data_IF_079589621351
#
_entry.id   IF_079589621351
#
_cell.length_a   1.000
_cell.length_b   1.000
_cell.length_c   1.000
_cell.angle_alpha   90.00
_cell.angle_beta   90.00
_cell.angle_gamma   90.00
#
_symmetry.space_group_name_H-M   'P 1'
#
loop_
_entity.id
_entity.type
_entity.pdbx_description
1 polymer ?
#
# COMPACT_ATOMS: atom_id res chain seq x y z
N UNK A 1 -8.71 -13.12 0.60
CA UNK A 1 -7.81 -13.58 1.35
C UNK A 1 -7.64 -12.52 2.58
N UNK A 2 -7.44 -13.54 3.87
CA UNK A 2 -7.11 -12.30 5.25
C UNK A 2 -5.75 -11.75 5.07
N UNK A 3 -5.56 -10.85 5.53
CA UNK A 3 -4.73 -10.01 5.64
C UNK A 3 -3.54 -10.60 7.03
N UNK A 4 -1.85 -10.49 6.89
CA UNK A 4 -1.30 -11.06 8.40
C UNK A 4 -1.21 -10.74 9.30
N UNK A 5 -1.06 -10.77 10.32
CA UNK A 5 -1.42 -10.15 11.52
C UNK A 5 -0.20 -8.69 12.06
N UNK A 6 0.94 -9.50 11.46
CA UNK A 6 1.71 -7.94 10.59
C UNK A 6 1.04 -6.87 9.80
N UNK A 7 0.28 -7.28 8.56
CA UNK A 7 -0.51 -5.99 7.69
C UNK A 7 -1.48 -5.42 8.69
N UNK A 8 -2.10 -6.18 9.38
CA UNK A 8 -3.22 -6.17 10.37
C UNK A 8 -2.59 -4.66 10.73
N UNK A 9 -1.92 -5.27 12.03
CA UNK A 9 -0.82 -3.99 12.85
C UNK A 9 -0.37 -2.33 12.05
N UNK A 10 0.14 -2.87 11.11
CA UNK A 10 0.46 -1.92 10.04
C UNK A 10 -0.87 -0.60 10.19
N UNK A 11 -1.67 -1.51 9.46
CA UNK A 11 -2.83 -0.77 8.96
C UNK A 11 -3.48 0.00 9.64
N UNK A 12 -4.03 -0.56 11.66
CA UNK A 12 -4.37 -0.16 12.75
C UNK A 12 -3.07 0.85 12.74
N UNK A 13 -1.96 1.21 12.96
CA UNK A 13 -0.74 2.42 13.19
C UNK A 13 -1.36 3.32 11.92
N UNK A 14 -1.59 2.93 10.58
CA UNK A 14 -1.70 4.17 9.72
C UNK A 14 -2.89 4.86 10.21
N UNK A 15 -3.78 4.27 10.49
CA UNK A 15 -5.33 4.72 10.96
C UNK A 15 -5.29 5.82 11.60
N UNK A 16 -4.44 5.00 13.34
CA UNK A 16 -4.75 5.84 14.02
C UNK A 16 -3.58 7.37 14.04
N UNK A 17 -2.93 6.97 12.96
CA UNK A 17 -1.95 8.25 12.45
C UNK A 17 -2.71 8.90 11.67
N UNK A 18 -3.47 8.10 11.14
CA UNK A 18 -4.43 9.80 10.39
C UNK A 18 -4.07 9.40 9.17
N UNK A 19 -3.17 8.73 8.26
CA UNK A 19 -2.41 8.35 6.94
C UNK A 19 -3.91 8.43 6.24
N UNK A 20 -3.56 8.77 4.94
CA UNK A 20 -4.64 8.27 3.99
C UNK A 20 -3.73 6.82 2.69
N UNK A 21 -4.20 5.77 3.16
CA UNK A 21 -3.83 5.06 2.64
C UNK A 21 -4.56 4.02 2.14
N UNK A 22 -3.92 2.78 0.95
CA UNK A 22 -4.80 1.68 0.19
C UNK A 22 -3.26 0.20 0.64
N UNK A 23 -4.19 -0.50 0.15
CA UNK A 23 -3.86 -1.75 1.40
C UNK A 23 -4.07 -2.93 -0.18
N UNK A 24 -3.05 -3.04 -0.48
CA UNK A 24 -2.52 -4.23 -1.39
C UNK A 24 -3.11 -3.87 -2.79
N UNK A 25 -2.56 -2.73 -3.28
CA UNK A 25 -2.89 -1.55 -4.51
C UNK A 25 -1.66 -1.79 -5.96
N UNK A 26 -2.32 -1.80 -6.44
CA UNK A 26 -2.09 -2.38 -8.34
C UNK A 26 -1.82 -0.97 -8.91
N UNK A 27 -0.72 -1.32 -9.17
CA UNK A 27 -0.29 -0.13 -10.34
C UNK A 27 -0.55 -0.96 -11.66
N UNK A 28 -1.26 -0.46 -12.73
CA UNK A 28 -1.72 -1.06 -13.74
C UNK A 28 -0.68 -0.69 -14.85
N UNK A 29 -0.16 0.92 -14.57
CA UNK A 29 0.71 1.08 -15.48
C UNK A 29 2.26 0.87 -15.40
N UNK A 30 2.46 -0.07 -14.13
CA UNK A 30 3.94 -0.68 -14.32
C UNK A 30 4.20 -1.96 -13.64
N UNK A 31 4.89 -2.40 -14.77
CA UNK A 31 4.28 -3.50 -15.01
C UNK A 31 6.20 -4.31 -14.59
N UNK A 32 6.22 -5.80 -13.78
CA UNK A 32 7.35 -6.75 -13.59
C UNK A 32 8.10 -7.22 -15.08
N UNK A 33 9.38 -7.62 -15.14
CA UNK A 33 10.00 -7.85 -16.39
C UNK A 33 8.94 -9.55 -16.94
N UNK A 34 8.22 -9.91 -16.10
CA UNK A 34 7.47 -10.74 -16.89
C UNK A 34 5.82 -10.33 -17.23
N UNK A 35 6.06 -9.08 -17.33
CA UNK A 35 4.67 -8.46 -17.79
C UNK A 35 3.03 -8.17 -16.97
N UNK A 36 3.57 -8.56 -15.52
CA UNK A 36 2.69 -8.50 -14.74
C UNK A 36 2.22 -7.51 -13.71
N UNK A 37 1.21 -6.64 -13.48
CA UNK A 37 1.10 -5.46 -12.84
C UNK A 37 1.96 -5.27 -11.66
N UNK A 38 2.30 -4.52 -11.23
CA UNK A 38 3.35 -4.17 -10.10
C UNK A 38 2.00 -4.13 -8.72
N UNK A 39 2.43 -4.75 -7.35
CA UNK A 39 1.53 -4.94 -6.02
C UNK A 39 1.76 -4.69 -5.01
N UNK A 40 1.93 -3.36 -3.92
CA UNK A 40 1.94 -3.47 -3.31
C UNK A 40 1.09 -3.46 -1.79
N UNK A 41 1.87 -3.98 -0.63
CA UNK A 41 0.75 -3.83 0.33
C UNK A 41 0.58 -3.23 1.18
N UNK A 42 1.23 -1.72 1.28
CA UNK A 42 0.75 -0.66 1.58
C UNK A 42 0.98 0.73 0.77
N UNK A 43 0.10 1.47 0.10
CA UNK A 43 0.33 2.51 -0.21
C UNK A 43 0.01 4.04 0.44
N UNK A 44 0.97 4.94 0.80
CA UNK A 44 0.37 6.11 2.02
C UNK A 44 0.53 6.95 0.96
N UNK A 45 -0.57 8.13 0.97
CA UNK A 45 -0.88 9.30 -0.18
C UNK A 45 -0.50 10.98 0.63
N UNK A 46 -0.12 11.28 0.25
CA UNK A 46 -0.13 12.50 0.79
C UNK A 46 -1.42 13.67 0.87
N UNK A 47 -1.24 14.66 1.41
CA UNK A 47 -2.51 15.49 1.44
C UNK A 47 -3.03 15.70 0.12
N UNK A 48 -1.68 15.43 -0.69
CA UNK A 48 -2.43 16.36 -2.58
C UNK A 48 -2.37 14.87 -3.37
N UNK A 49 -2.62 13.61 -2.57
CA UNK A 49 -3.39 12.87 -3.64
C UNK A 49 -1.75 12.07 -4.18
N UNK A 50 -0.82 12.78 -4.03
CA UNK A 50 0.38 11.97 -4.50
C UNK A 50 1.09 10.51 -3.33
N UNK A 51 2.06 10.20 -3.91
CA UNK A 51 2.18 8.84 -3.26
C UNK A 51 3.70 9.74 -1.95
N UNK A 52 3.07 9.48 -1.05
CA UNK A 52 4.19 9.70 0.16
C UNK A 52 5.27 9.13 -0.18
N UNK A 53 5.30 7.78 0.78
CA UNK A 53 5.75 6.75 0.97
C UNK A 53 4.91 4.84 0.30
N UNK A 54 5.92 4.14 0.60
CA UNK A 54 5.39 2.90 0.20
C UNK A 54 5.89 1.80 1.06
N UNK A 55 4.97 0.51 1.81
CA UNK A 55 5.39 -0.18 2.72
C UNK A 55 5.33 -1.54 2.38
N UNK A 56 6.27 -2.08 1.96
CA UNK A 56 6.16 -3.93 1.85
C UNK A 56 6.25 -4.87 3.19
N UNK A 57 5.22 -5.78 3.39
CA UNK A 57 5.71 -6.35 4.68
C UNK A 57 6.46 -7.25 4.29
#
# INVERSE_FOLDING_TARGET
MRASRGEILIEEILKDAGFNFKMEYIFPDLKSPNGRPLRFDFVVFDDDGLIDFIIEY
#
